data_IF_036209679957
#
_entry.id   IF_036209679957
#
_cell.length_a   1.000
_cell.length_b   1.000
_cell.length_c   1.000
_cell.angle_alpha   90.00
_cell.angle_beta   90.00
_cell.angle_gamma   90.00
#
_symmetry.space_group_name_H-M   'P 1'
#
loop_
_entity.id
_entity.type
_entity.pdbx_description
1 polymer ?
#
# COMPACT_ATOMS: atom_id res chain seq x y z
N UNK A 1 -19.33 41.82 -24.42
CA UNK A 1 -18.26 41.90 -25.67
C UNK A 1 -17.55 40.20 -25.20
N UNK A 2 -18.16 39.05 -26.19
CA UNK A 2 -17.89 37.84 -26.24
C UNK A 2 -16.55 37.99 -26.53
N UNK A 3 -15.40 37.31 -25.95
CA UNK A 3 -14.15 37.02 -26.45
C UNK A 3 -13.78 36.20 -27.22
N UNK A 4 -13.94 36.83 -28.41
CA UNK A 4 -13.86 36.62 -30.14
C UNK A 4 -11.92 35.30 -30.41
N UNK A 5 -11.58 34.99 -28.95
CA UNK A 5 -10.63 34.02 -29.08
C UNK A 5 -10.64 32.98 -29.17
N UNK A 6 -11.46 31.79 -29.17
CA UNK A 6 -12.06 30.63 -29.19
C UNK A 6 -12.18 29.86 -30.62
N UNK A 7 -11.16 30.59 -31.39
CA UNK A 7 -11.33 29.73 -32.74
C UNK A 7 -10.35 30.20 -33.70
N UNK A 8 -9.14 29.70 -33.10
CA UNK A 8 -7.94 29.86 -34.24
C UNK A 8 -7.53 28.61 -33.21
N UNK A 9 -7.64 27.02 -33.74
CA UNK A 9 -6.78 25.90 -33.57
C UNK A 9 -6.66 25.20 -34.74
N UNK A 10 -5.49 25.64 -35.43
CA UNK A 10 -5.21 24.23 -36.62
C UNK A 10 -5.11 23.18 -35.65
N UNK A 11 -4.72 22.45 -36.50
CA UNK A 11 -4.61 20.38 -36.27
C UNK A 11 -3.59 20.44 -35.20
N UNK A 12 -4.09 20.35 -33.65
CA UNK A 12 -2.80 19.72 -32.42
C UNK A 12 -1.96 18.82 -32.51
N UNK A 13 -1.14 19.22 -33.16
CA UNK A 13 0.45 17.94 -32.90
C UNK A 13 0.88 17.27 -31.59
N UNK A 14 1.34 16.14 -32.12
CA UNK A 14 0.92 15.51 -30.42
C UNK A 14 2.59 14.77 -30.32
N UNK A 15 2.94 14.81 -29.06
CA UNK A 15 4.12 14.18 -29.21
C UNK A 15 4.16 13.18 -27.65
N UNK A 16 4.50 11.78 -28.22
CA UNK A 16 4.64 11.03 -26.80
C UNK A 16 6.01 11.19 -25.74
N UNK A 17 5.59 11.16 -24.50
CA UNK A 17 6.49 10.88 -23.56
C UNK A 17 7.50 10.17 -23.43
N UNK A 18 8.55 9.94 -23.57
CA UNK A 18 9.53 8.51 -23.77
C UNK A 18 9.77 8.07 -22.40
N UNK A 19 9.38 8.35 -21.51
CA UNK A 19 9.23 7.27 -20.51
C UNK A 19 7.86 6.69 -20.12
N UNK A 20 6.98 7.25 -20.03
CA UNK A 20 5.78 7.14 -19.72
C UNK A 20 4.92 6.45 -20.56
N UNK A 21 5.49 6.72 -22.16
CA UNK A 21 4.56 6.60 -23.70
C UNK A 21 3.05 7.12 -23.38
N UNK A 22 3.10 8.09 -23.17
CA UNK A 22 1.85 9.32 -22.84
C UNK A 22 1.92 10.56 -23.92
N UNK A 23 0.45 10.55 -25.03
CA UNK A 23 0.84 11.37 -25.92
C UNK A 23 0.58 12.85 -25.22
N UNK A 24 1.21 13.77 -25.39
CA UNK A 24 0.73 14.99 -25.07
C UNK A 24 1.19 16.21 -26.00
N UNK A 25 0.14 17.10 -26.05
CA UNK A 25 0.35 18.54 -26.98
C UNK A 25 1.62 19.26 -26.94
N UNK A 26 2.08 19.10 -28.44
CA UNK A 26 3.00 20.13 -28.63
C UNK A 26 2.92 21.88 -28.37
N UNK A 27 3.75 22.52 -27.56
CA UNK A 27 4.04 23.92 -27.16
C UNK A 27 4.65 24.29 -28.68
N UNK A 28 3.85 25.77 -29.04
CA UNK A 28 4.82 26.62 -30.04
C UNK A 28 6.46 26.72 -30.22
N UNK A 29 6.70 26.46 -29.04
CA UNK A 29 8.03 26.19 -28.91
C UNK A 29 8.78 25.14 -28.83
N UNK A 30 7.94 23.84 -29.16
CA UNK A 30 8.91 22.56 -29.44
C UNK A 30 9.16 21.79 -28.26
N UNK A 31 8.77 22.72 -27.33
CA UNK A 31 8.87 22.16 -25.52
C UNK A 31 8.02 20.98 -25.45
N UNK A 32 7.93 20.22 -24.39
CA UNK A 32 7.22 19.64 -23.81
C UNK A 32 6.55 20.87 -22.88
N UNK A 33 4.28 20.73 -23.12
CA UNK A 33 4.32 21.59 -21.95
C UNK A 33 4.34 21.00 -20.66
N UNK A 34 4.62 21.95 -19.76
CA UNK A 34 4.55 21.83 -18.25
C UNK A 34 3.16 21.57 -17.87
N UNK A 35 2.92 20.79 -17.30
CA UNK A 35 1.34 20.60 -16.68
C UNK A 35 1.22 22.00 -16.35
N UNK A 36 -0.31 22.84 -16.68
CA UNK A 36 -0.68 23.97 -16.94
C UNK A 36 -0.74 23.99 -14.61
N UNK A 37 0.38 24.86 -14.44
CA UNK A 37 0.27 24.82 -12.53
C UNK A 37 -0.26 25.85 -12.24
N UNK A 38 -1.03 26.35 -12.86
CA UNK A 38 -2.40 27.23 -12.15
C UNK A 38 -3.22 27.24 -13.13
N UNK A 39 -4.83 26.14 -12.78
CA UNK A 39 -5.99 26.21 -12.71
C UNK A 39 -6.05 26.09 -11.07
N UNK A 40 -7.25 28.35 -11.32
CA UNK A 40 -7.53 27.83 -10.01
C UNK A 40 -8.25 26.88 -9.32
N UNK A 41 -8.47 26.27 -7.99
CA UNK A 41 -8.49 25.67 -7.48
C UNK A 41 -10.00 25.22 -7.39
N UNK A 42 -10.37 23.72 -7.88
CA UNK A 42 -11.44 22.88 -8.51
C UNK A 42 -11.51 22.23 -7.69
N UNK A 43 -12.94 22.76 -6.68
CA UNK A 43 -13.31 21.56 -5.56
C UNK A 43 -13.47 20.15 -5.80
N UNK A 44 -13.53 19.72 -7.24
CA UNK A 44 -13.35 18.36 -7.70
C UNK A 44 -12.50 17.59 -6.83
N UNK A 45 -11.21 18.43 -6.75
CA UNK A 45 -10.20 17.52 -6.15
C UNK A 45 -9.42 18.41 -4.75
N UNK A 46 -10.39 18.52 -4.30
CA UNK A 46 -9.74 18.99 -2.61
C UNK A 46 -9.10 17.56 -1.75
N UNK A 47 -7.63 17.99 -1.15
CA UNK A 47 -7.32 17.12 -0.31
C UNK A 47 -8.47 16.22 1.09
N UNK A 48 -7.99 15.39 1.07
CA UNK A 48 -9.26 14.62 2.21
C UNK A 48 -8.35 14.67 3.25
N UNK A 49 -9.14 14.91 4.69
CA UNK A 49 -8.81 14.52 6.10
C UNK A 49 -9.59 13.70 6.73
N UNK A 50 -9.15 12.68 6.86
CA UNK A 50 -9.67 11.35 7.19
C UNK A 50 -9.57 11.37 8.86
N UNK A 51 -10.53 11.44 9.61
CA UNK A 51 -10.24 11.77 11.01
C UNK A 51 -11.20 9.83 11.63
N UNK A 52 -9.90 9.60 12.32
CA UNK A 52 -10.33 8.32 12.99
C UNK A 52 -10.99 8.99 14.53
N UNK A 53 -12.45 8.04 14.48
CA UNK A 53 -13.12 8.33 15.87
C UNK A 53 -13.00 6.63 16.41
N UNK A 54 -13.04 6.57 17.89
CA UNK A 54 -13.62 5.66 18.77
C UNK A 54 -12.76 5.55 19.97
N UNK A 55 -13.33 4.61 21.29
CA UNK A 55 -12.40 4.20 22.30
C UNK A 55 -10.86 4.05 22.15
N UNK A 56 -9.99 3.91 23.05
CA UNK A 56 -8.61 3.37 22.62
C UNK A 56 -8.63 1.92 22.54
N UNK A 57 -7.75 1.02 22.30
CA UNK A 57 -7.83 -0.37 21.81
C UNK A 57 -9.05 -0.78 21.22
N UNK A 58 -9.42 -0.03 20.16
CA UNK A 58 -10.64 -0.19 19.06
C UNK A 58 -9.76 -0.27 17.44
N UNK A 59 -8.22 -0.35 17.39
CA UNK A 59 -7.92 -1.03 15.82
C UNK A 59 -7.74 0.51 15.13
N UNK A 60 -7.96 1.89 15.45
CA UNK A 60 -7.65 3.09 14.88
C UNK A 60 -6.72 2.95 14.26
N UNK A 61 -5.60 3.10 14.63
CA UNK A 61 -3.67 2.86 14.31
C UNK A 61 -3.86 1.98 13.50
N UNK A 62 -4.64 0.56 13.62
CA UNK A 62 -3.99 -0.76 12.71
C UNK A 62 -5.02 0.01 11.76
N UNK A 63 -6.26 0.52 11.81
CA UNK A 63 -6.17 1.07 9.62
C UNK A 63 -6.09 2.36 9.33
N UNK A 64 -5.52 2.97 10.43
CA UNK A 64 -4.96 4.60 9.70
C UNK A 64 -3.81 3.87 9.27
N UNK A 65 -2.87 2.90 9.54
CA UNK A 65 -1.59 2.54 8.75
C UNK A 65 -1.92 1.60 7.88
N UNK A 66 -2.55 0.44 8.07
CA UNK A 66 -3.15 -0.45 6.33
C UNK A 66 -3.88 0.55 5.40
N UNK A 67 -4.79 1.84 5.94
CA UNK A 67 -5.29 2.66 5.14
C UNK A 67 -4.24 3.36 3.87
N UNK A 68 -3.25 4.01 4.82
CA UNK A 68 -2.34 4.64 4.30
C UNK A 68 -1.45 3.84 3.32
N UNK A 69 -0.96 2.70 3.59
CA UNK A 69 -0.26 1.85 2.97
C UNK A 69 -0.94 1.52 1.87
N UNK A 70 -2.53 1.00 1.82
CA UNK A 70 -2.81 1.18 0.67
C UNK A 70 -3.17 2.34 -0.54
N UNK A 71 -3.33 3.18 0.24
CA UNK A 71 -3.51 4.26 -0.57
C UNK A 71 -2.09 4.78 -1.12
N UNK A 72 -0.81 4.85 -0.41
CA UNK A 72 -0.06 5.10 -1.00
C UNK A 72 0.53 3.99 -1.81
N UNK A 73 0.06 3.11 -1.89
CA UNK A 73 0.51 2.03 -2.93
C UNK A 73 -0.10 2.02 -4.73
N UNK A 74 -1.24 1.96 -4.04
CA UNK A 74 -2.46 2.85 -5.50
C UNK A 74 -1.95 4.01 -6.53
N UNK A 75 -0.84 4.75 -5.83
CA UNK A 75 -0.71 6.06 -5.83
C UNK A 75 -1.38 7.16 -5.40
N UNK A 76 -2.05 7.45 -4.22
CA UNK A 76 -2.34 8.37 -3.56
C UNK A 76 -2.01 8.87 -2.06
N UNK A 77 -0.92 10.10 -2.30
CA UNK A 77 0.04 10.35 -1.48
C UNK A 77 -1.03 10.50 -0.29
N UNK A 78 -0.42 9.21 1.11
CA UNK A 78 -1.53 9.32 1.97
C UNK A 78 -0.21 9.86 3.37
N UNK A 79 -0.33 10.09 4.07
CA UNK A 79 0.43 9.97 5.51
C UNK A 79 -0.44 10.16 7.07
N UNK A 80 0.03 9.35 8.09
CA UNK A 80 -0.62 9.47 8.85
C UNK A 80 -0.35 10.17 10.43
N UNK A 81 -0.86 10.97 10.81
CA UNK A 81 -0.66 11.95 11.72
C UNK A 81 -1.43 11.66 13.46
N UNK A 82 -0.55 10.80 14.26
CA UNK A 82 -0.83 10.30 15.34
C UNK A 82 -0.66 11.06 16.57
N UNK A 83 -1.48 11.57 16.87
CA UNK A 83 -1.72 12.76 18.01
C UNK A 83 -0.82 11.62 19.33
N UNK A 84 -1.35 10.47 19.32
CA UNK A 84 -0.64 10.20 20.78
C UNK A 84 1.00 10.03 20.61
N UNK A 85 1.74 9.84 19.27
CA UNK A 85 3.16 10.57 19.21
C UNK A 85 3.50 11.71 19.78
N UNK A 86 2.76 12.79 19.16
CA UNK A 86 3.16 14.26 19.36
C UNK A 86 2.89 14.19 20.87
N UNK A 87 1.74 14.06 21.71
CA UNK A 87 1.42 13.99 22.81
C UNK A 87 2.69 13.03 23.57
N UNK A 88 3.64 11.77 23.33
CA UNK A 88 5.12 11.62 23.62
C UNK A 88 5.82 12.27 23.44
N UNK A 89 6.06 13.15 22.46
CA UNK A 89 7.15 14.07 22.30
C UNK A 89 6.99 14.85 22.88
N UNK A 90 5.95 15.57 23.73
CA UNK A 90 5.70 17.01 24.57
C UNK A 90 5.94 16.31 25.89
N UNK A 91 5.53 15.02 26.13
CA UNK A 91 5.21 14.61 27.94
C UNK A 91 6.40 14.03 28.12
N UNK A 92 7.13 13.07 27.64
CA UNK A 92 8.72 12.41 27.28
C UNK A 92 8.14 11.18 28.12
N UNK A 93 7.78 11.37 29.33
CA UNK A 93 7.52 10.15 30.42
C UNK A 93 6.12 10.22 30.55
N UNK A 94 5.55 8.70 30.06
CA UNK A 94 4.58 7.93 30.89
C UNK A 94 3.86 7.67 31.94
N UNK A 95 3.34 8.66 33.37
CA UNK A 95 3.08 8.10 34.26
C UNK A 95 1.64 6.70 34.56
N UNK A 96 0.44 7.31 34.29
CA UNK A 96 -0.68 6.76 34.59
C UNK A 96 -1.68 7.24 33.66
N UNK A 97 -2.61 6.68 33.83
CA UNK A 97 -3.84 6.72 33.22
C UNK A 97 -4.89 8.18 33.46
N UNK A 98 -4.23 8.75 34.92
CA UNK A 98 -4.76 9.99 35.61
C UNK A 98 -4.76 11.45 34.44
N UNK A 99 -2.97 11.21 33.75
CA UNK A 99 -2.92 12.10 32.33
C UNK A 99 -3.58 12.42 31.69
N UNK A 100 -4.92 11.46 31.63
CA UNK A 100 -6.36 11.20 30.83
C UNK A 100 -7.66 11.52 31.13
N UNK A 101 -7.77 11.53 32.99
CA UNK A 101 -8.78 12.04 33.38
C UNK A 101 -9.25 12.89 33.17
N UNK A 102 -11.10 13.64 32.54
CA UNK A 102 -11.52 14.69 32.08
C UNK A 102 -11.90 15.84 32.79
N UNK A 103 -11.01 15.27 34.78
CA UNK A 103 -10.75 16.59 35.27
C UNK A 103 -9.43 17.14 35.12
N UNK A 104 -8.67 16.48 35.01
CA UNK A 104 -7.16 16.75 34.54
C UNK A 104 -6.53 18.16 33.48
N UNK A 105 -7.04 19.22 34.00
CA UNK A 105 -7.41 20.50 33.18
C UNK A 105 -5.43 20.66 32.45
N UNK A 106 -4.60 20.36 33.41
CA UNK A 106 -3.08 20.11 32.75
C UNK A 106 -3.13 19.32 31.50
N UNK A 107 -3.53 17.98 31.84
CA UNK A 107 -3.31 17.10 30.56
C UNK A 107 -4.38 17.46 29.59
N UNK A 108 -5.52 17.81 29.43
CA UNK A 108 -6.19 18.31 28.49
C UNK A 108 -5.88 19.79 27.81
N UNK A 109 -5.23 20.51 28.68
CA UNK A 109 -4.41 21.49 27.67
C UNK A 109 -3.17 21.14 26.99
N UNK A 110 -2.66 20.17 27.53
CA UNK A 110 -1.50 19.60 26.72
C UNK A 110 -2.12 18.48 25.24
N UNK A 111 -3.04 17.62 25.54
CA UNK A 111 -4.11 17.00 24.68
C UNK A 111 -4.34 17.86 23.37
N UNK A 112 -4.62 19.06 23.70
CA UNK A 112 -5.64 20.18 22.62
C UNK A 112 -4.43 20.34 22.12
N UNK A 113 -3.36 21.01 22.77
CA UNK A 113 -2.27 21.20 22.25
C UNK A 113 -1.26 20.48 21.26
N UNK A 114 -1.46 19.31 21.05
CA UNK A 114 -0.75 18.23 20.66
C UNK A 114 -1.49 18.02 19.37
N UNK A 115 -2.67 18.31 19.70
CA UNK A 115 -3.75 17.76 18.48
C UNK A 115 -3.61 19.09 17.40
N UNK A 116 -3.49 20.29 17.96
CA UNK A 116 -3.38 21.55 17.56
C UNK A 116 -2.20 21.54 16.46
N UNK A 117 -1.15 21.11 16.99
CA UNK A 117 0.16 21.00 16.83
C UNK A 117 0.13 19.51 15.42
N UNK A 118 -0.77 18.80 15.55
CA UNK A 118 -0.70 17.60 15.00
C UNK A 118 -1.26 18.45 13.20
N UNK A 119 -2.50 19.16 13.35
CA UNK A 119 -3.68 19.88 12.61
C UNK A 119 -2.53 20.56 11.87
N UNK A 120 -1.29 21.46 12.28
CA UNK A 120 -0.69 22.48 11.60
C UNK A 120 -0.07 21.20 10.29
N UNK A 121 0.61 20.26 10.72
CA UNK A 121 1.29 19.26 9.95
C UNK A 121 1.03 18.95 8.75
N UNK A 122 -0.74 18.00 9.38
CA UNK A 122 -1.77 18.02 8.26
C UNK A 122 -1.98 18.98 7.16
N UNK A 123 -2.05 20.90 7.88
CA UNK A 123 -2.13 21.71 6.54
C UNK A 123 -1.04 21.84 5.80
N UNK A 124 0.54 21.81 6.67
CA UNK A 124 1.57 21.91 6.35
C UNK A 124 1.52 20.73 4.57
N UNK A 125 1.53 19.38 4.80
CA UNK A 125 1.55 18.13 3.96
C UNK A 125 0.19 18.04 2.93
N UNK A 126 -1.04 18.67 3.51
CA UNK A 126 -2.07 18.69 2.54
C UNK A 126 -1.98 20.34 1.47
N UNK A 127 -1.45 21.50 1.83
CA UNK A 127 -1.77 22.40 1.38
C UNK A 127 0.02 22.87 0.82
N UNK A 128 1.47 22.17 1.00
CA UNK A 128 2.44 22.76 0.72
C UNK A 128 3.19 21.08 0.09
N UNK A 129 3.32 19.99 1.15
CA UNK A 129 4.32 19.17 0.42
C UNK A 129 3.52 17.93 -0.80
N UNK A 130 2.16 18.30 -0.80
CA UNK A 130 1.23 17.96 -2.39
C UNK A 130 0.94 16.67 -1.60
N UNK A 131 0.73 16.27 -0.75
CA UNK A 131 -0.39 15.81 0.18
C UNK A 131 -1.62 15.55 -0.33
N UNK A 132 -1.87 14.47 -0.51
CA UNK A 132 -3.84 13.93 -1.44
C UNK A 132 -4.74 13.79 -0.04
N UNK A 133 -4.02 13.26 0.98
CA UNK A 133 -5.00 12.15 1.98
C UNK A 133 -4.11 12.51 3.36
N UNK A 134 -4.66 12.75 4.27
CA UNK A 134 -4.20 12.59 5.68
C UNK A 134 -5.37 12.36 6.77
N UNK A 135 -4.49 11.05 7.40
CA UNK A 135 -5.08 10.27 8.53
C UNK A 135 -4.59 11.39 10.03
N UNK A 136 -6.15 11.84 10.51
CA UNK A 136 -5.65 12.07 11.73
C UNK A 136 -6.42 11.30 12.63
N UNK A 137 -4.73 10.45 13.01
CA UNK A 137 -5.28 9.34 14.44
C UNK A 137 -5.08 9.80 15.81
N UNK A 138 -6.42 9.90 16.34
CA UNK A 138 -6.88 10.23 17.48
C UNK A 138 -7.82 9.25 18.13
N UNK A 139 -8.66 9.67 19.32
CA UNK A 139 -10.08 9.39 20.10
C UNK A 139 -10.99 10.45 19.15
N UNK A 140 -10.82 11.34 19.18
CA UNK A 140 -12.03 12.13 18.66
C UNK A 140 -13.63 12.24 19.18
N UNK A 141 -13.30 11.44 20.10
CA UNK A 141 -14.41 10.46 21.29
C UNK A 141 -15.62 12.26 21.60
N UNK A 142 -15.74 13.51 21.38
CA UNK A 142 -16.64 14.56 21.80
C UNK A 142 -17.00 14.98 20.17
N UNK A 143 -18.23 15.77 20.23
CA UNK A 143 -18.88 16.22 19.26
C UNK A 143 -17.95 17.82 19.07
N UNK A 144 -17.66 18.11 19.72
CA UNK A 144 -16.66 19.33 20.34
C UNK A 144 -15.62 18.93 19.28
N UNK A 145 -14.55 18.02 19.69
CA UNK A 145 -13.87 18.33 19.31
C UNK A 145 -13.99 18.23 17.67
N UNK A 146 -14.54 16.92 16.87
CA UNK A 146 -14.51 16.77 15.71
C UNK A 146 -15.53 18.33 14.85
N UNK A 147 -16.17 19.11 15.76
CA UNK A 147 -16.69 20.54 15.42
C UNK A 147 -15.66 21.51 14.77
N UNK A 148 -14.73 21.09 15.91
CA UNK A 148 -13.24 22.29 15.88
C UNK A 148 -12.38 21.59 14.48
N UNK A 149 -12.22 20.25 14.42
CA UNK A 149 -11.50 19.43 13.18
C UNK A 149 -12.02 19.89 11.75
N UNK A 150 -13.82 19.79 12.09
CA UNK A 150 -14.78 20.11 10.65
C UNK A 150 -14.07 21.75 10.44
N UNK A 151 -14.28 23.12 11.43
CA UNK A 151 -13.81 24.21 11.01
C UNK A 151 -12.58 24.51 10.52
N UNK A 152 -11.77 23.57 11.49
CA UNK A 152 -10.18 23.64 10.33
C UNK A 152 -10.33 23.24 8.98
N UNK A 153 -10.89 22.12 8.51
CA UNK A 153 -10.91 21.71 7.67
C UNK A 153 -12.08 22.48 6.16
N UNK A 154 -12.67 23.40 7.35
CA UNK A 154 -13.51 24.23 6.15
C UNK A 154 -12.37 25.61 5.76
N UNK A 155 -11.65 25.98 6.76
CA UNK A 155 -10.85 26.67 6.75
C UNK A 155 -9.56 26.74 5.89
N UNK A 156 -9.36 25.57 5.68
CA UNK A 156 -7.88 25.17 4.62
C UNK A 156 -8.64 24.23 3.54
N UNK A 157 -10.21 24.28 2.82
CA UNK A 157 -10.72 23.59 1.87
C UNK A 157 -10.27 22.55 1.94
N UNK A 158 -10.63 21.69 3.22
CA UNK A 158 -10.30 20.23 3.30
C UNK A 158 -11.63 19.25 2.99
N UNK A 159 -11.59 18.70 2.09
CA UNK A 159 -12.80 17.53 2.66
C UNK A 159 -12.43 16.61 3.75
N UNK A 160 -13.25 15.99 4.75
CA UNK A 160 -13.62 15.49 5.73
C UNK A 160 -14.55 14.01 5.42
N UNK A 161 -13.48 12.97 6.12
CA UNK A 161 -14.32 11.87 5.96
C UNK A 161 -13.47 11.21 7.69
N UNK A 162 -15.07 10.94 8.28
CA UNK A 162 -14.66 10.22 9.55
C UNK A 162 -14.87 8.78 9.22
N UNK A 163 -13.67 7.96 10.23
CA UNK A 163 -14.03 6.46 10.28
C UNK A 163 -13.75 6.05 11.49
N UNK A 164 -15.17 5.83 12.23
CA UNK A 164 -15.02 5.09 13.28
C UNK A 164 -15.22 3.78 13.59
N UNK A 165 -14.10 3.44 14.33
CA UNK A 165 -14.16 2.01 14.74
C UNK A 165 -14.97 1.62 16.18
N UNK A 166 -15.90 0.99 16.73
CA UNK A 166 -16.54 0.41 17.98
C UNK A 166 -16.49 -1.08 17.71
N UNK A 167 -16.48 -1.47 18.97
CA UNK A 167 -15.90 -3.02 18.94
C UNK A 167 -16.70 -3.09 20.78
N UNK A 168 -17.33 -3.49 20.99
CA UNK A 168 -17.77 -4.02 22.67
C UNK A 168 -17.52 -5.67 23.24
N UNK A 169 -17.14 -5.95 22.31
CA UNK A 169 -16.43 -7.53 22.18
C UNK A 169 -15.26 -7.87 23.34
N UNK A 170 -15.15 -8.01 24.59
CA UNK A 170 -14.26 -8.13 25.51
C UNK A 170 -12.48 -8.71 25.19
N UNK A 171 -12.65 -9.70 24.34
CA UNK A 171 -11.85 -10.69 23.75
C UNK A 171 -11.22 -10.17 22.82
N UNK A 172 -11.44 -9.42 22.05
CA UNK A 172 -11.20 -8.75 20.78
C UNK A 172 -10.74 -6.99 21.71
N UNK A 173 -10.84 -6.26 22.50
CA UNK A 173 -10.56 -5.36 23.05
C UNK A 173 -9.26 -5.92 23.68
N UNK A 174 -9.34 -6.87 24.98
CA UNK A 174 -8.32 -8.03 25.47
C UNK A 174 -7.10 -8.32 24.66
N UNK A 175 -7.49 -9.00 23.62
CA UNK A 175 -6.58 -8.83 22.51
C UNK A 175 -5.60 -8.04 21.71
N UNK A 176 -6.50 -7.03 21.89
CA UNK A 176 -5.78 -5.69 21.07
C UNK A 176 -5.24 -5.31 22.02
N UNK A 177 -5.29 -5.44 23.36
CA UNK A 177 -4.24 -4.56 24.19
C UNK A 177 -3.25 -5.35 24.41
N UNK A 178 -2.75 -6.43 24.31
CA UNK A 178 -1.84 -7.47 24.64
C UNK A 178 -0.66 -7.26 23.74
N UNK A 179 -1.32 -7.51 21.74
CA UNK A 179 -0.86 -7.33 21.04
C UNK A 179 -0.17 -6.02 20.42
N UNK A 180 -0.73 -4.86 20.86
CA UNK A 180 -0.53 -3.49 20.24
C UNK A 180 -0.38 -2.61 21.30
N UNK A 181 -0.41 -2.75 22.21
CA UNK A 181 -0.24 -2.13 23.74
C UNK A 181 0.54 -1.71 24.60
N UNK A 182 0.91 -3.01 24.67
CA UNK A 182 1.77 -3.77 26.01
C UNK A 182 3.51 -3.51 25.19
N UNK A 183 3.49 -3.28 23.79
CA UNK A 183 4.71 -2.61 22.88
C UNK A 183 4.74 -1.27 22.70
N UNK A 184 4.27 -0.42 23.51
CA UNK A 184 3.67 0.68 23.16
C UNK A 184 5.06 1.47 24.01
N UNK A 185 5.90 2.77 23.06
CA UNK A 185 6.61 3.36 24.43
C UNK A 185 6.31 3.90 25.40
N UNK A 186 4.84 4.06 25.87
CA UNK A 186 4.16 4.34 26.99
C UNK A 186 4.40 3.09 28.31
N UNK A 187 4.56 1.92 28.01
CA UNK A 187 4.52 0.81 28.89
C UNK A 187 5.80 0.42 28.78
N UNK A 188 6.92 0.41 28.34
CA UNK A 188 8.29 -0.19 28.46
C UNK A 188 8.93 -0.65 29.52
N UNK A 189 8.56 0.20 30.95
CA UNK A 189 9.04 -0.08 31.97
C UNK A 189 8.33 -0.70 32.77
N UNK A 190 6.83 -1.32 32.80
CA UNK A 190 5.74 -1.64 33.15
C UNK A 190 5.71 -2.74 32.69
N UNK A 191 5.58 -3.71 34.28
CA UNK A 191 4.75 -5.11 34.19
C UNK A 191 3.32 -5.40 33.37
N UNK A 192 3.30 -6.59 32.51
CA UNK A 192 2.15 -6.78 31.34
C UNK A 192 0.49 -6.33 32.61
N UNK A 193 0.81 -6.57 33.81
CA UNK A 193 -0.67 -7.08 34.07
C UNK A 193 -0.85 -5.60 34.61
N UNK A 194 -0.16 -4.41 35.15
CA UNK A 194 -0.09 -3.04 35.21
C UNK A 194 -0.29 -2.44 34.38
N UNK A 195 0.29 -2.79 33.49
CA UNK A 195 -0.01 -1.67 31.78
C UNK A 195 -1.61 -2.37 31.53
N UNK A 196 -2.08 -3.59 31.48
CA UNK A 196 -3.24 -3.93 31.16
C UNK A 196 -4.66 -2.89 32.01
N UNK A 197 -3.89 -3.14 33.17
CA UNK A 197 -5.12 -2.29 34.61
C UNK A 197 -4.64 -0.98 33.68
N UNK A 198 -3.69 0.01 34.29
CA UNK A 198 -3.52 1.08 33.85
C UNK A 198 -4.44 1.80 32.53
N UNK A 199 -4.10 0.49 30.95
CA UNK A 199 -4.83 0.94 30.21
C UNK A 199 -6.31 0.86 29.86
N UNK A 200 -6.81 0.03 30.90
CA UNK A 200 -8.47 -0.55 31.04
C UNK A 200 -9.24 0.81 32.31
N UNK A 201 -8.18 1.50 32.79
CA UNK A 201 -8.43 2.28 33.41
C UNK A 201 -8.55 3.98 32.58
N UNK A 202 -7.40 3.96 31.86
CA UNK A 202 -7.85 5.13 30.55
C UNK A 202 -8.77 4.44 29.80
N UNK A 203 -9.12 3.54 29.16
CA UNK A 203 -10.55 3.35 28.51
C UNK A 203 -11.80 4.33 29.44
N UNK A 204 -12.16 3.73 30.37
CA UNK A 204 -12.97 4.24 31.28
C UNK A 204 -12.86 5.61 31.43
N UNK A 205 -12.11 6.24 31.13
CA UNK A 205 -11.55 8.00 30.78
C UNK A 205 -12.40 8.75 30.26
N UNK A 206 -12.19 7.41 28.91
CA UNK A 206 -12.60 8.39 28.15
C UNK A 206 -14.59 7.77 27.84
N UNK A 207 -14.65 6.61 28.18
CA UNK A 207 -16.50 6.15 28.29
C UNK A 207 -16.97 7.07 28.43
N UNK A 208 -16.85 7.96 29.86
CA UNK A 208 -17.54 9.00 30.10
C UNK A 208 -18.38 10.38 29.20
N UNK A 209 -17.22 10.52 28.24
CA UNK A 209 -17.59 11.42 27.29
C UNK A 209 -17.68 11.31 26.01
N UNK A 210 -17.72 9.83 25.82
CA UNK A 210 -17.77 9.20 24.13
C UNK A 210 -19.17 9.65 23.92
N UNK A 211 -19.55 10.54 22.80
CA UNK A 211 -20.45 10.93 22.02
C UNK A 211 -20.35 9.73 20.73
N UNK A 212 -20.76 8.83 20.23
CA UNK A 212 -20.63 8.04 18.92
C UNK A 212 -21.37 9.22 17.75
N UNK A 213 -20.36 8.23 16.78
CA UNK A 213 -21.51 9.03 15.66
C UNK A 213 -22.87 8.76 15.36
N UNK A 214 -23.67 9.30 14.92
CA UNK A 214 -25.27 9.33 15.40
C UNK A 214 -25.75 9.60 13.87
N UNK A 215 -26.66 8.39 13.48
CA UNK A 215 -27.77 8.90 11.93
C UNK A 215 -28.41 10.17 12.02
N UNK A 216 -28.42 10.50 13.01
CA UNK A 216 -29.45 11.72 12.96
C UNK A 216 -28.75 13.01 13.53
N UNK A 217 -27.96 13.14 14.59
CA UNK A 217 -27.31 14.13 14.64
C UNK A 217 -26.05 14.76 13.53
N UNK A 218 -25.16 13.87 12.97
CA UNK A 218 -24.45 14.12 12.33
C UNK A 218 -24.64 13.34 11.17
N UNK A 219 -25.91 13.65 10.72
CA UNK A 219 -26.35 13.10 9.14
C UNK A 219 -25.55 13.69 8.14
N UNK A 220 -25.34 14.84 8.37
CA UNK A 220 -24.56 15.92 7.11
C UNK A 220 -23.13 15.23 7.16
N UNK A 221 -22.83 14.88 8.00
CA UNK A 221 -20.93 14.38 7.74
C UNK A 221 -20.87 13.53 6.62
N UNK A 222 -19.71 13.21 6.44
CA UNK A 222 -19.47 12.17 5.38
C UNK A 222 -18.85 10.73 6.70
N UNK A 223 -19.08 9.75 6.86
CA UNK A 223 -18.18 8.85 7.52
C UNK A 223 -19.09 6.93 7.26
N UNK A 224 -17.83 6.50 7.65
CA UNK A 224 -18.04 5.15 8.09
C UNK A 224 -18.08 4.67 9.12
N UNK A 225 -18.85 3.75 9.91
CA UNK A 225 -18.56 3.06 10.94
C UNK A 225 -18.32 1.82 10.98
N UNK A 226 -16.96 1.13 11.50
CA UNK A 226 -16.87 -0.29 11.66
C UNK A 226 -17.33 -0.68 12.82
N UNK A 227 -18.18 -1.86 12.93
CA UNK A 227 -18.84 -2.61 14.48
C UNK A 227 -18.22 -3.69 14.31
N UNK A 228 -18.00 -4.37 15.58
CA UNK A 228 -17.04 -5.32 15.40
C UNK A 228 -16.27 -5.94 15.02
N UNK A 229 -15.25 -5.42 14.47
CA UNK A 229 -14.42 -6.09 14.14
C UNK A 229 -14.71 -6.36 12.30
N UNK A 230 -15.21 -5.28 11.35
CA UNK A 230 -16.25 -5.60 10.67
C UNK A 230 -17.31 -6.36 10.29
N UNK A 231 -17.70 -6.98 11.00
CA UNK A 231 -19.00 -7.53 10.73
C UNK A 231 -20.22 -6.81 10.58
N UNK A 232 -20.47 -5.36 10.93
CA UNK A 232 -21.37 -4.44 10.03
C UNK A 232 -20.55 -3.05 9.77
N UNK A 233 -21.41 -2.59 9.09
CA UNK A 233 -20.75 -1.15 8.44
C UNK A 233 -22.02 -0.08 8.54
N UNK A 234 -22.09 0.77 9.01
CA UNK A 234 -22.90 2.29 9.04
C UNK A 234 -22.26 3.15 7.93
N UNK A 235 -22.38 3.55 6.87
CA UNK A 235 -21.95 4.68 5.65
C UNK A 235 -22.66 5.47 5.61
N UNK A 236 -22.08 6.87 5.54
CA UNK A 236 -23.37 7.83 5.41
C UNK A 236 -22.54 9.13 4.51
N UNK A 237 -23.13 9.14 3.08
CA UNK A 237 -23.01 10.39 2.53
C UNK A 237 -21.47 10.29 1.87
N UNK A 238 -21.04 9.21 1.05
CA UNK A 238 -19.76 9.72 0.18
C UNK A 238 -19.89 10.53 -0.47
N UNK A 239 -18.82 11.19 -0.46
CA UNK A 239 -19.11 12.20 -1.59
C UNK A 239 -18.02 12.45 -2.62
N UNK A 240 -17.10 11.17 -2.75
CA UNK A 240 -16.39 11.06 -4.23
C UNK A 240 -15.57 9.61 -4.13
N UNK A 241 -14.61 9.81 -5.21
CA UNK A 241 -14.17 8.00 -5.48
C UNK A 241 -13.07 8.08 -4.44
N UNK A 242 -12.44 9.03 -3.42
CA UNK A 242 -11.63 8.58 -2.68
C UNK A 242 -12.37 7.88 -1.49
N UNK A 243 -13.64 8.58 -0.94
CA UNK A 243 -14.44 7.78 -0.09
C UNK A 243 -14.71 6.32 0.01
N UNK A 244 -15.47 6.16 -1.66
CA UNK A 244 -16.13 5.30 -2.23
C UNK A 244 -14.97 3.88 -1.77
N UNK A 245 -13.80 4.13 -2.41
CA UNK A 245 -12.42 3.35 -2.44
C UNK A 245 -11.70 3.35 -0.66
N UNK A 246 -11.99 4.07 0.08
CA UNK A 246 -11.78 3.89 1.41
C UNK A 246 -12.80 2.67 2.40
N UNK A 247 -14.08 3.28 2.22
CA UNK A 247 -15.07 2.51 2.18
C UNK A 247 -14.73 1.08 1.79
N UNK A 248 -14.63 0.44 0.42
CA UNK A 248 -14.44 -0.36 -0.49
C UNK A 248 -13.28 -1.55 0.33
N UNK A 249 -12.29 -0.68 0.78
CA UNK A 249 -11.31 -1.18 1.79
C UNK A 249 -11.02 -1.81 2.52
N UNK A 250 -11.71 -0.82 3.43
CA UNK A 250 -12.32 -1.42 5.02
C UNK A 250 -13.33 -2.22 4.95
N UNK A 251 -14.01 -2.48 4.13
CA UNK A 251 -14.84 -3.74 3.99
C UNK A 251 -14.41 -4.82 3.51
N UNK A 252 -13.43 -5.16 3.38
CA UNK A 252 -12.49 -6.22 2.97
C UNK A 252 -11.37 -6.69 3.60
N UNK A 253 -10.89 -5.63 4.27
CA UNK A 253 -9.88 -6.46 5.57
C UNK A 253 -10.60 -6.80 6.88
N UNK A 254 -9.86 -7.81 7.41
CA UNK A 254 -10.06 -8.24 8.56
C UNK A 254 -8.78 -7.98 9.31
N UNK A 255 -8.97 -8.81 10.70
CA UNK A 255 -7.49 -8.98 11.44
C UNK A 255 -7.34 -10.62 11.87
N UNK A 256 -8.37 -10.92 11.35
CA UNK A 256 -7.91 -12.57 11.70
C UNK A 256 -6.33 -13.13 11.51
N UNK A 257 -5.45 -13.70 12.21
CA UNK A 257 -4.32 -14.29 11.75
C UNK A 257 -4.57 -15.13 10.80
N UNK A 258 -3.55 -14.48 9.84
CA UNK A 258 -3.32 -16.06 8.59
C UNK A 258 -2.17 -15.66 8.10
N UNK A 259 -1.81 -16.67 7.25
CA UNK A 259 -0.55 -16.55 6.18
C UNK A 259 -0.48 -16.69 4.64
N UNK A 260 -0.01 -15.60 4.52
CA UNK A 260 0.17 -15.65 2.66
C UNK A 260 1.44 -16.01 2.40
N UNK A 261 1.41 -17.11 1.27
CA UNK A 261 2.71 -17.25 0.66
C UNK A 261 2.92 -16.55 -0.52
N UNK A 262 4.01 -16.41 -0.75
CA UNK A 262 4.36 -15.72 -2.46
C UNK A 262 5.03 -16.99 -2.89
N UNK A 263 5.56 -17.28 -4.09
CA UNK A 263 6.41 -17.63 -4.35
C UNK A 263 6.10 -17.30 -6.39
N UNK A 264 7.25 -17.44 -6.81
CA UNK A 264 7.77 -17.28 -8.13
C UNK A 264 7.12 -18.61 -8.38
N UNK A 265 6.92 -19.16 -10.00
CA UNK A 265 6.93 -20.16 -10.82
C UNK A 265 8.24 -20.70 -10.60
N UNK A 266 8.32 -22.20 -10.71
CA UNK A 266 9.53 -22.93 -10.74
C UNK A 266 10.11 -22.32 -12.12
N UNK A 267 11.52 -22.48 -12.17
CA UNK A 267 12.91 -22.19 -13.37
C UNK A 267 11.99 -22.35 -14.37
N UNK A 268 11.98 -21.42 -15.53
CA UNK A 268 11.64 -21.74 -16.80
C UNK A 268 12.80 -21.75 -18.38
N UNK A 269 12.50 -22.01 -18.97
CA UNK A 269 13.36 -22.25 -20.13
C UNK A 269 14.00 -21.12 -20.53
N UNK A 270 13.57 -19.82 -20.77
CA UNK A 270 13.28 -18.94 -21.29
C UNK A 270 14.34 -17.71 -19.51
N UNK A 271 13.82 -18.52 -18.35
CA UNK A 271 15.33 -18.10 -17.30
C UNK A 271 16.41 -18.16 -17.53
N UNK A 272 16.92 -19.75 -18.56
CA UNK A 272 18.00 -20.23 -18.43
C UNK A 272 18.44 -19.61 -19.42
N UNK A 273 17.74 -19.16 -20.35
CA UNK A 273 18.16 -18.41 -21.65
C UNK A 273 18.35 -16.68 -21.10
N UNK A 274 18.55 -16.18 -20.31
CA UNK A 274 18.22 -14.66 -20.29
C UNK A 274 17.18 -13.90 -20.32
N UNK A 275 15.43 -14.52 -21.16
CA UNK A 275 14.88 -14.07 -22.01
C UNK A 275 13.86 -13.21 -20.82
N UNK A 276 13.24 -12.43 -21.09
CA UNK A 276 12.17 -11.70 -20.44
C UNK A 276 11.21 -12.21 -20.79
N UNK A 277 9.70 -12.33 -20.22
CA UNK A 277 8.71 -12.34 -20.73
C UNK A 277 8.39 -13.54 -21.22
N UNK A 278 7.15 -13.82 -22.62
CA UNK A 278 7.39 -14.82 -22.65
C UNK A 278 6.51 -15.78 -22.36
N UNK A 279 5.91 -16.99 -22.76
CA UNK A 279 5.30 -18.23 -21.92
C UNK A 279 5.92 -19.63 -22.02
N UNK A 280 7.09 -19.39 -21.90
CA UNK A 280 7.60 -20.65 -21.78
C UNK A 280 7.32 -21.73 -20.64
N UNK A 281 7.73 -23.17 -20.91
CA UNK A 281 7.43 -23.47 -19.54
C UNK A 281 8.59 -24.00 -18.77
N UNK A 282 8.12 -25.06 -17.58
CA UNK A 282 9.49 -25.38 -16.75
C UNK A 282 10.51 -25.67 -17.31
N UNK A 283 12.17 -25.72 -16.62
CA UNK A 283 12.72 -26.62 -16.96
C UNK A 283 12.76 -27.72 -16.44
N UNK A 284 13.88 -28.42 -16.13
CA UNK A 284 14.13 -29.60 -15.78
C UNK A 284 14.31 -29.43 -13.64
N UNK A 285 14.85 -28.27 -13.53
CA UNK A 285 15.00 -27.64 -12.26
C UNK A 285 13.58 -26.94 -11.83
N UNK A 286 13.02 -26.19 -12.46
CA UNK A 286 11.32 -25.86 -12.19
C UNK A 286 10.67 -26.99 -11.19
N UNK A 287 10.55 -28.33 -12.45
CA UNK A 287 9.88 -29.08 -12.19
C UNK A 287 10.34 -29.67 -10.63
N UNK A 288 11.73 -30.06 -10.50
CA UNK A 288 12.00 -30.36 -9.24
C UNK A 288 11.43 -29.20 -8.22
N UNK A 289 11.19 -28.08 -8.27
CA UNK A 289 11.30 -27.15 -7.64
C UNK A 289 9.36 -27.45 -6.83
N UNK A 290 8.70 -27.61 -7.78
CA UNK A 290 7.85 -27.67 -7.87
C UNK A 290 7.13 -28.80 -6.94
N UNK A 291 7.49 -29.90 -7.49
CA UNK A 291 7.75 -31.15 -6.30
C UNK A 291 8.40 -30.62 -4.59
N UNK A 292 9.31 -29.80 -4.65
CA UNK A 292 9.56 -29.36 -3.34
C UNK A 292 8.44 -28.60 -2.25
N UNK A 293 7.73 -27.85 -3.85
CA UNK A 293 6.98 -26.86 -3.13
C UNK A 293 5.58 -27.51 -2.54
N UNK A 294 5.46 -28.75 -3.23
CA UNK A 294 4.25 -29.46 -3.28
C UNK A 294 4.70 -30.24 -1.80
N UNK A 295 6.24 -30.76 -1.05
CA UNK A 295 6.38 -31.44 -0.09
C UNK A 295 6.25 -30.21 0.65
N UNK A 296 6.94 -29.45 0.71
CA UNK A 296 6.91 -27.80 1.93
C UNK A 296 5.51 -27.91 2.29
N UNK A 297 4.26 -27.34 1.48
CA UNK A 297 2.82 -26.60 1.68
C UNK A 297 2.29 -27.95 2.69
N UNK A 298 2.54 -28.88 1.77
CA UNK A 298 1.43 -30.62 2.74
C UNK A 298 2.10 -30.04 4.33
N UNK A 299 3.28 -30.34 4.35
CA UNK A 299 4.49 -30.37 5.66
C UNK A 299 3.60 -29.02 6.57
N UNK A 300 3.30 -27.92 5.76
CA UNK A 300 2.40 -26.88 7.10
C UNK A 300 1.18 -27.01 7.26
N UNK A 301 0.83 -27.94 6.81
CA UNK A 301 -0.56 -28.51 7.36
C UNK A 301 -1.57 -27.43 7.31
N UNK A 302 -1.75 -26.64 6.36
CA UNK A 302 -2.32 -25.24 6.53
C UNK A 302 -4.04 -25.78 5.76
N UNK A 303 -4.94 -25.33 6.63
CA UNK A 303 -6.25 -25.57 6.78
C UNK A 303 -6.42 -24.56 5.73
N UNK A 304 -7.60 -25.14 4.79
CA UNK A 304 -8.42 -24.30 3.72
C UNK A 304 -7.51 -23.22 2.88
N UNK A 305 -6.13 -23.83 2.36
CA UNK A 305 -5.06 -23.39 1.70
C UNK A 305 -5.72 -22.78 0.58
N UNK A 306 -5.84 -21.31 0.07
CA UNK A 306 -6.52 -21.03 -1.27
C UNK A 306 -4.92 -21.45 -2.27
N UNK A 307 -4.59 -21.79 -3.46
CA UNK A 307 -3.99 -21.61 -4.66
C UNK A 307 -4.04 -20.78 -5.60
N UNK A 308 -3.58 -19.53 -6.12
CA UNK A 308 -3.77 -19.08 -6.78
C UNK A 308 -2.47 -18.74 -7.88
N UNK A 309 -2.44 -18.68 -9.65
CA UNK A 309 -1.80 -18.66 -10.67
C UNK A 309 -2.03 -17.90 -11.32
N UNK A 310 -1.22 -17.45 -12.32
CA UNK A 310 -1.40 -16.87 -13.55
C UNK A 310 -1.98 -17.32 -14.60
N UNK A 311 -2.30 -16.98 -15.42
CA UNK A 311 -3.27 -17.39 -16.78
C UNK A 311 -1.49 -18.41 -18.15
N UNK A 312 -0.20 -18.07 -17.26
CA UNK A 312 1.39 -18.48 -17.80
C UNK A 312 1.66 -19.46 -17.84
N UNK A 313 2.41 -20.46 -18.54
CA UNK A 313 2.46 -22.19 -18.54
C UNK A 313 2.88 -22.52 -17.27
N UNK A 314 4.24 -21.67 -16.98
CA UNK A 314 5.28 -21.88 -15.87
C UNK A 314 4.50 -21.90 -14.69
N UNK A 315 3.73 -20.80 -14.51
CA UNK A 315 2.71 -20.49 -13.04
C UNK A 315 2.03 -21.84 -12.81
N UNK A 316 0.61 -22.23 -13.99
CA UNK A 316 0.13 -23.41 -13.80
C UNK A 316 0.85 -24.61 -13.93
N UNK A 317 1.71 -24.81 -14.49
CA UNK A 317 2.73 -26.36 -14.12
C UNK A 317 3.07 -26.45 -12.85
N UNK A 318 3.76 -25.63 -11.87
CA UNK A 318 3.85 -24.89 -10.79
C UNK A 318 2.71 -25.81 -9.80
N UNK A 319 1.60 -24.91 -10.14
CA UNK A 319 0.56 -25.70 -9.16
C UNK A 319 -0.11 -26.68 -9.52
N UNK A 320 0.01 -27.37 -10.89
CA UNK A 320 -0.49 -28.72 -10.91
C UNK A 320 0.32 -29.78 -10.05
N UNK A 321 1.89 -29.48 -9.89
CA UNK A 321 2.40 -30.31 -9.11
C UNK A 321 2.02 -30.60 -7.48
N UNK A 322 1.08 -29.33 -6.87
CA UNK A 322 0.72 -29.24 -5.78
C UNK A 322 -0.36 -30.66 -5.66
N UNK A 323 -1.31 -30.89 -6.71
CA UNK A 323 -2.59 -31.75 -6.95
C UNK A 323 -3.63 -30.95 -5.71
N UNK A 324 -3.82 -29.85 -5.91
CA UNK A 324 -4.58 -29.41 -5.30
C UNK A 324 -5.35 -28.38 -6.17
N UNK A 325 -6.94 -27.82 -6.02
CA UNK A 325 -7.26 -27.21 -7.03
C UNK A 325 -6.61 -25.46 -7.14
N UNK A 326 -6.50 -24.88 -8.27
CA UNK A 326 -6.07 -23.59 -7.68
C UNK A 326 -6.38 -22.41 -8.94
N UNK A 327 -6.89 -21.09 -8.96
CA UNK A 327 -7.63 -20.35 -9.42
C UNK A 327 -6.79 -19.67 -10.47
N UNK A 328 -6.51 -19.16 -11.32
CA UNK A 328 -5.99 -18.46 -12.63
C UNK A 328 -6.33 -16.94 -12.63
N UNK A 329 -5.68 -16.26 -12.33
CA UNK A 329 -6.05 -14.81 -12.59
C UNK A 329 -4.92 -14.10 -13.55
N UNK A 330 -6.00 -13.34 -14.47
CA UNK A 330 -4.87 -12.75 -15.93
C UNK A 330 -3.52 -11.68 -15.08
N UNK A 331 -4.77 -11.02 -13.79
CA UNK A 331 -4.20 -10.48 -13.55
C UNK A 331 -2.69 -10.35 -12.61
N UNK A 332 -2.34 -11.41 -12.55
CA UNK A 332 -1.17 -11.79 -11.75
C UNK A 332 -0.12 -12.16 -13.30
N UNK A 333 -0.40 -12.07 -14.61
CA UNK A 333 0.58 -12.59 -15.41
C UNK A 333 1.64 -11.37 -15.29
N UNK A 334 3.10 -11.72 -15.68
CA UNK A 334 4.23 -10.65 -15.63
C UNK A 334 4.03 -9.68 -16.40
N UNK A 335 4.51 -8.59 -15.94
CA UNK A 335 5.00 -7.57 -16.21
C UNK A 335 5.02 -7.49 -18.22
N UNK A 336 3.87 -7.09 -19.11
CA UNK A 336 4.22 -7.01 -20.39
C UNK A 336 5.57 -6.36 -20.74
N UNK A 337 6.63 -6.68 -21.32
CA UNK A 337 7.50 -6.33 -22.04
C UNK A 337 7.41 -5.55 -23.42
N UNK A 338 6.65 -5.58 -24.17
CA UNK A 338 5.86 -4.89 -25.38
C UNK A 338 6.75 -5.59 -26.02
N UNK A 339 7.30 -4.55 -27.45
CA UNK A 339 8.62 -4.61 -28.14
C UNK A 339 9.66 -5.37 -27.36
N UNK A 340 9.73 -5.53 -26.32
CA UNK A 340 10.94 -6.55 -25.65
C UNK A 340 10.87 -7.48 -24.99
N UNK A 341 9.45 -8.59 -25.48
CA UNK A 341 9.29 -9.47 -25.19
C UNK A 341 9.85 -10.60 -25.64
N UNK A 342 10.36 -11.53 -25.06
CA UNK A 342 11.29 -12.64 -25.27
C UNK A 342 13.00 -11.83 -26.03
N UNK A 343 13.70 -11.13 -25.14
CA UNK A 343 14.27 -10.40 -25.89
C UNK A 343 15.41 -10.98 -24.20
N UNK A 344 16.85 -10.96 -24.47
CA UNK A 344 17.69 -10.96 -23.73
C UNK A 344 17.97 -9.09 -23.37
N UNK A 345 18.40 -8.96 -21.88
CA UNK A 345 18.90 -7.57 -21.64
C UNK A 345 20.11 -6.93 -22.65
N UNK A 346 20.75 -7.71 -22.90
CA UNK A 346 21.65 -7.31 -24.19
C UNK A 346 21.43 -7.29 -25.06
N UNK A 347 20.10 -7.99 -25.36
CA UNK A 347 19.26 -7.23 -26.94
C UNK A 347 18.49 -6.36 -26.83
N UNK A 348 18.08 -5.92 -25.64
CA UNK A 348 17.28 -4.93 -25.52
C UNK A 348 18.02 -3.26 -25.64
N UNK A 349 19.46 -3.74 -24.92
CA UNK A 349 20.76 -2.48 -24.88
C UNK A 349 21.29 -2.24 -26.41
N UNK A 350 21.31 -3.87 -27.31
CA UNK A 350 22.16 -3.62 -28.80
C UNK A 350 20.68 -2.61 -29.64
N UNK A 351 19.55 -3.24 -29.32
CA UNK A 351 18.64 -2.55 -30.43
C UNK A 351 17.75 -1.17 -30.23
N UNK A 352 17.71 -1.38 -28.47
CA UNK A 352 16.92 0.22 -27.63
C UNK A 352 17.75 1.03 -26.70
N UNK A 353 18.96 0.97 -26.83
CA UNK A 353 19.82 1.68 -25.87
C UNK A 353 19.01 2.54 -25.30
N UNK A 354 18.62 3.95 -26.00
CA UNK A 354 17.75 4.50 -25.39
C UNK A 354 16.27 4.25 -24.14
N UNK A 355 15.80 3.29 -24.78
CA UNK A 355 14.96 2.47 -23.84
C UNK A 355 15.15 1.59 -22.63
N UNK A 356 16.23 1.19 -22.85
CA UNK A 356 17.51 0.62 -21.81
C UNK A 356 17.79 1.45 -20.41
N UNK A 357 18.42 2.41 -21.38
CA UNK A 357 18.41 3.74 -20.21
C UNK A 357 17.75 4.13 -19.58
N UNK A 358 16.52 4.78 -20.46
CA UNK A 358 15.06 5.31 -19.56
C UNK A 358 14.55 4.35 -18.39
N UNK A 359 14.81 3.17 -18.38
CA UNK A 359 14.11 2.42 -17.82
C UNK A 359 14.99 2.20 -16.57
N UNK A 360 16.38 2.16 -16.48
CA UNK A 360 17.43 2.38 -15.41
C UNK A 360 17.35 3.85 -14.61
N UNK A 361 16.94 5.01 -15.30
CA UNK A 361 16.86 5.92 -14.74
C UNK A 361 15.32 5.68 -13.84
N UNK A 362 14.23 5.55 -14.19
CA UNK A 362 13.01 5.44 -13.43
C UNK A 362 12.02 3.94 -13.93
N UNK A 363 12.52 3.10 -13.29
CA UNK A 363 12.01 1.99 -13.64
C UNK A 363 10.59 1.87 -13.19
N UNK A 364 10.24 2.53 -12.31
CA UNK A 364 8.82 2.60 -11.58
C UNK A 364 7.96 2.88 -13.00
N UNK A 365 8.14 3.91 -13.16
CA UNK A 365 7.54 4.91 -14.26
C UNK A 365 7.76 4.26 -15.85
N UNK A 366 8.34 3.97 -16.11
CA UNK A 366 8.85 3.40 -17.52
C UNK A 366 8.21 2.53 -17.92
N UNK A 367 7.63 3.04 -18.81
CA UNK A 367 6.28 2.07 -20.23
C UNK A 367 6.98 1.10 -21.04
N UNK A 368 7.20 0.20 -21.13
CA UNK A 368 8.29 -0.79 -22.46
C UNK A 368 7.00 -0.40 -23.44
N UNK A 369 7.46 0.23 -24.65
CA UNK A 369 6.79 0.41 -26.08
C UNK A 369 5.99 -0.81 -26.38
N UNK A 370 4.53 -0.11 -26.55
CA UNK A 370 3.50 -1.26 -26.38
C UNK A 370 3.09 -2.27 -25.67
N UNK A 371 3.65 -1.75 -23.65
CA UNK A 371 3.83 -2.54 -23.01
C UNK A 371 3.36 -2.10 -21.44
N UNK A 372 3.93 -2.31 -20.82
CA UNK A 372 3.32 -2.57 -19.33
C UNK A 372 4.74 -1.31 -18.60
N UNK A 373 4.25 -0.66 -17.23
CA UNK A 373 5.32 -0.29 -16.17
C UNK A 373 4.84 -1.04 -15.15
N UNK A 374 5.91 -0.88 -13.80
CA UNK A 374 5.13 -1.22 -12.78
C UNK A 374 4.04 -0.08 -11.99
N UNK A 375 3.94 1.09 -12.72
CA UNK A 375 2.54 1.67 -12.67
C UNK A 375 1.21 1.08 -12.84
N UNK A 376 1.69 0.48 -13.99
CA UNK A 376 0.17 -0.27 -14.60
C UNK A 376 0.02 -1.48 -13.83
N UNK A 377 1.30 -2.58 -13.11
CA UNK A 377 0.79 -3.21 -12.63
C UNK A 377 0.48 -2.98 -11.25
N UNK A 378 0.87 -2.47 -10.43
CA UNK A 378 0.19 -1.79 -9.02
C UNK A 378 -1.42 -1.84 -9.96
N UNK A 379 -1.71 -0.64 -10.35
CA UNK A 379 -3.59 -0.44 -11.00
C UNK A 379 -4.00 -1.97 -11.70
N UNK A 380 -3.12 -2.89 -11.79
CA UNK A 380 -4.08 -3.92 -12.24
C UNK A 380 -3.79 -4.93 -10.90
N UNK A 381 -3.21 -4.57 -10.10
CA UNK A 381 -3.12 -5.94 -9.19
C UNK A 381 -3.82 -5.89 -8.12
N UNK A 382 -4.39 -4.07 -7.93
CA UNK A 382 -5.20 -3.67 -6.59
C UNK A 382 -6.41 -4.71 -6.86
N UNK A 383 -7.30 -5.23 -7.59
CA UNK A 383 -8.50 -6.26 -6.95
C UNK A 383 -7.64 -7.47 -6.70
N UNK A 384 -6.45 -7.98 -6.81
CA UNK A 384 -5.80 -9.19 -6.34
C UNK A 384 -5.43 -8.78 -4.51
N UNK A 385 -5.26 -7.84 -4.10
CA UNK A 385 -4.67 -6.66 -2.92
C UNK A 385 -6.16 -7.23 -2.45
N UNK A 386 -7.20 -6.79 -3.19
CA UNK A 386 -8.71 -6.84 -2.13
C UNK A 386 -8.96 -8.29 -1.87
N UNK A 387 -8.54 -8.60 -2.57
CA UNK A 387 -9.23 -10.42 -2.40
C UNK A 387 -8.07 -11.11 -1.27
N UNK A 388 -6.73 -10.74 -1.49
CA UNK A 388 -5.96 -10.90 -0.04
C UNK A 388 -5.98 -10.64 0.72
N UNK A 389 -6.59 -9.08 0.67
CA UNK A 389 -7.25 -8.65 2.13
C UNK A 389 -8.15 -9.27 2.60
N UNK A 390 -9.23 -9.88 1.84
CA UNK A 390 -10.25 -11.03 2.49
C UNK A 390 -10.09 -12.20 2.90
N UNK A 391 -9.52 -12.58 2.07
CA UNK A 391 -8.67 -13.79 2.53
C UNK A 391 -7.90 -14.57 3.95
N UNK A 392 -7.67 -15.81 3.95
CA UNK A 392 -7.13 -16.10 5.05
C UNK A 392 -5.52 -16.87 4.43
N UNK A 393 -5.30 -18.14 4.35
CA UNK A 393 -4.73 -18.30 3.53
C UNK A 393 -4.31 -18.81 2.45
N UNK A 394 -3.62 -18.09 1.08
CA UNK A 394 -3.47 -18.21 0.41
C UNK A 394 -1.77 -18.32 -0.13
N UNK A 395 -1.80 -19.38 -1.21
CA UNK A 395 -0.49 -19.97 -1.97
C UNK A 395 -0.39 -18.60 -3.09
N UNK A 396 0.11 -17.64 -3.53
CA UNK A 396 -0.06 -17.05 -4.79
C UNK A 396 1.57 -17.78 -5.47
N UNK A 397 1.60 -18.14 -6.21
CA UNK A 397 2.54 -18.78 -7.56
C UNK A 397 2.37 -17.47 -8.91
N UNK A 398 3.26 -16.62 -8.47
CA UNK A 398 3.23 -16.08 -9.81
C UNK A 398 4.82 -15.70 -10.56
N UNK A 399 5.22 -14.13 -10.60
CA UNK A 399 6.50 -13.57 -11.13
C UNK A 399 7.60 -13.02 -10.41
N UNK A 400 8.23 -12.85 -11.22
CA UNK A 400 9.60 -11.15 -10.57
C UNK A 400 8.94 -9.82 -10.14
N UNK A 401 8.13 -9.07 -11.39
CA UNK A 401 7.63 -8.19 -11.64
C UNK A 401 6.45 -8.10 -10.31
N UNK A 402 5.50 -8.74 -10.67
CA UNK A 402 4.53 -9.31 -9.92
C UNK A 402 4.78 -9.56 -8.52
N UNK A 403 5.16 -10.45 -8.18
CA UNK A 403 5.69 -10.87 -6.60
C UNK A 403 6.41 -9.26 -5.73
N UNK A 404 7.07 -8.74 -6.63
CA UNK A 404 7.72 -7.46 -6.07
C UNK A 404 6.30 -5.90 -5.89
N UNK A 405 5.46 -6.01 -6.69
CA UNK A 405 4.16 -4.99 -6.57
C UNK A 405 3.51 -5.52 -5.35
N UNK A 406 3.31 -7.03 -5.67
CA UNK A 406 2.19 -7.90 -3.90
C UNK A 406 3.05 -7.45 -2.68
N UNK A 407 4.91 -7.50 -2.54
CA UNK A 407 5.51 -7.62 -1.48
C UNK A 407 5.83 -5.94 -0.89
N UNK A 408 5.90 -5.09 -1.96
CA UNK A 408 5.74 -3.82 -1.74
C UNK A 408 4.15 -3.41 -0.67
N UNK A 409 3.11 -3.83 -1.48
CA UNK A 409 2.22 -3.28 -0.76
C UNK A 409 2.48 -4.23 0.62
N UNK A 410 2.76 -5.25 1.13
CA UNK A 410 2.48 -6.05 2.76
C UNK A 410 3.90 -5.48 3.06
N UNK A 411 4.74 -4.85 2.72
CA UNK A 411 6.32 -4.47 3.20
C UNK A 411 5.92 -2.42 3.51
N UNK A 412 5.11 -2.16 3.09
CA UNK A 412 4.82 -0.79 2.50
C UNK A 412 6.18 -0.23 2.31
N UNK A 413 6.70 -0.41 1.21
CA UNK A 413 7.61 -0.19 0.41
C UNK A 413 7.25 0.82 -0.59
N UNK A 414 8.48 1.69 -0.61
CA UNK A 414 7.89 2.78 -1.60
C UNK A 414 8.03 2.61 -2.98
N UNK A 415 7.47 3.55 -3.91
CA UNK A 415 7.55 3.71 -5.23
C UNK A 415 9.01 3.36 -6.27
N UNK A 416 9.92 3.66 -5.32
CA UNK A 416 11.47 3.83 -6.15
C UNK A 416 11.98 2.95 -5.34
N UNK A 417 11.95 1.80 -4.48
CA UNK A 417 12.09 0.25 -3.50
C UNK A 417 11.92 -0.82 -4.95
N UNK A 418 10.20 -0.66 -4.80
CA UNK A 418 9.50 -1.81 -5.27
C UNK A 418 10.21 -2.24 -6.42
N UNK A 419 10.28 -1.85 -7.74
CA UNK A 419 11.27 -2.46 -8.84
C UNK A 419 12.40 -3.27 -8.56
N UNK A 420 12.97 -3.13 -7.21
CA UNK A 420 14.16 -3.47 -6.69
C UNK A 420 14.30 -4.56 -6.01
N UNK A 421 13.04 -5.07 -5.43
CA UNK A 421 13.01 -5.73 -4.37
C UNK A 421 13.58 -7.46 -4.37
N UNK A 422 13.58 -8.09 -3.74
CA UNK A 422 14.28 -9.24 -4.05
C UNK A 422 13.27 -10.25 -4.04
N UNK A 423 12.94 -11.37 -5.12
CA UNK A 423 12.21 -12.31 -5.02
C UNK A 423 13.11 -13.42 -6.01
N UNK A 424 13.55 -13.76 -5.52
CA UNK A 424 14.28 -14.91 -6.07
C UNK A 424 13.91 -16.34 -6.44
N UNK A 425 14.06 -16.65 -6.94
CA UNK A 425 13.12 -18.59 -7.84
C UNK A 425 13.69 -19.23 -6.49
N UNK A 426 12.60 -20.20 -6.50
CA UNK A 426 13.07 -21.31 -5.71
C UNK A 426 12.90 -20.95 -4.08
N UNK A 427 12.21 -19.76 -4.00
CA UNK A 427 12.06 -19.34 -2.53
C UNK A 427 10.72 -18.81 -2.26
N UNK A 428 9.83 -19.46 -1.30
CA UNK A 428 8.67 -19.03 -0.61
C UNK A 428 8.96 -18.00 0.23
N UNK A 429 8.51 -16.86 0.20
CA UNK A 429 8.26 -15.74 1.20
C UNK A 429 6.90 -15.95 2.06
N UNK A 430 6.83 -16.30 3.26
CA UNK A 430 5.79 -16.49 3.97
C UNK A 430 5.63 -15.06 4.55
N UNK A 431 4.22 -14.44 4.59
CA UNK A 431 4.06 -13.11 5.00
C UNK A 431 3.47 -13.68 6.16
N UNK A 432 3.15 -13.08 7.26
CA UNK A 432 2.18 -13.27 8.60
C UNK A 432 1.88 -11.95 8.92
N UNK A 433 0.73 -11.29 8.61
CA UNK A 433 0.34 -9.67 8.50
C UNK A 433 0.10 -9.36 10.03
N UNK A 434 1.28 -8.28 10.63
CA UNK A 434 0.66 -8.04 12.11
C UNK A 434 0.45 -6.88 12.49
N UNK A 435 -0.09 -6.23 13.66
CA UNK A 435 -0.72 -5.15 13.97
C UNK A 435 -0.39 -3.84 13.07
N UNK A 436 1.32 -3.74 12.98
CA UNK A 436 1.96 -2.85 12.52
C UNK A 436 2.92 -2.83 11.27
N UNK A 437 2.93 -3.75 10.53
CA UNK A 437 2.86 -4.79 9.36
C UNK A 437 3.42 -5.81 8.83
N UNK A 438 3.92 -6.16 8.56
CA UNK A 438 4.49 -8.05 8.07
C UNK A 438 5.71 -8.63 8.68
N UNK A 439 5.07 -9.53 8.71
CA UNK A 439 6.46 -10.37 8.99
C UNK A 439 6.98 -11.36 8.36
N UNK A 440 8.24 -11.38 7.34
CA UNK A 440 8.86 -12.27 5.77
C UNK A 440 9.69 -13.10 6.81
N UNK A 441 9.08 -14.49 6.40
CA UNK A 441 10.41 -15.72 6.48
C UNK A 441 10.65 -15.49 5.14
N UNK A 442 11.63 -16.13 4.65
CA UNK A 442 12.49 -16.58 3.31
C UNK A 442 12.57 -18.12 3.64
N UNK A 443 12.01 -19.03 2.48
CA UNK A 443 12.27 -20.57 2.29
C UNK A 443 12.78 -21.03 1.19
N UNK A 444 13.71 -21.12 1.39
CA UNK A 444 14.86 -21.82 -0.16
C UNK A 444 14.52 -22.80 0.10
N UNK A 445 14.02 -24.04 -0.81
CA UNK A 445 13.36 -24.97 -1.18
C UNK A 445 14.46 -26.30 -1.37
N UNK A 446 15.45 -25.70 -1.58
CA UNK A 446 17.17 -26.14 -2.30
C UNK A 446 17.10 -26.83 -2.98
N UNK A 447 16.55 -26.34 -4.04
CA UNK A 447 16.53 -26.55 -5.69
C UNK A 447 17.60 -25.15 -6.22
N UNK A 448 18.76 -25.60 -7.27
CA UNK A 448 19.03 -24.37 -7.59
C UNK A 448 18.17 -24.05 -8.85
N UNK A 449 19.27 -22.48 -8.91
CA UNK A 449 17.87 -21.80 -10.65
C UNK A 449 19.01 -20.65 -10.47
N UNK A 450 19.15 -20.21 -11.97
CA UNK A 450 20.22 -18.92 -12.69
C UNK A 450 18.95 -17.82 -11.76
N UNK A 451 19.98 -16.40 -11.42
CA UNK A 451 19.62 -15.09 -11.22
C UNK A 451 19.00 -14.56 -11.88
N UNK A 452 17.67 -13.88 -11.59
CA UNK A 452 17.05 -12.72 -12.27
C UNK A 452 16.95 -11.94 -11.94
N UNK A 453 17.77 -11.17 -10.69
CA UNK A 453 17.49 -10.03 -9.98
C UNK A 453 18.87 -9.12 -10.73
N UNK A 454 18.61 -8.13 -11.30
CA UNK A 454 19.19 -6.78 -11.87
C UNK A 454 19.23 -5.76 -10.71
N UNK A 455 20.46 -5.94 -10.26
CA UNK A 455 20.33 -4.35 -9.09
C UNK A 455 20.38 -3.57 -9.72
N UNK A 456 20.22 -1.99 -8.99
CA UNK A 456 20.19 -0.42 -9.58
C UNK A 456 21.23 -0.17 -9.91
N UNK A 457 21.41 -0.22 -11.39
CA UNK A 457 23.16 0.57 -11.95
C UNK A 457 23.04 2.12 -11.56
N UNK A 458 24.30 2.60 -11.02
CA UNK A 458 25.00 3.19 -10.78
C UNK A 458 24.44 4.91 -11.64
N UNK A 459 25.21 4.06 -13.01
CA UNK A 459 25.25 5.52 -13.66
C UNK A 459 24.50 5.19 -14.78
N UNK A 460 23.32 5.75 -15.09
CA UNK A 460 21.89 5.37 -15.78
C UNK A 460 21.97 6.47 -16.79
N UNK A 461 22.58 6.92 -17.25
CA UNK A 461 22.89 8.01 -18.72
C UNK A 461 22.38 7.36 -20.14
N UNK A 462 21.99 7.68 -20.69
CA UNK A 462 21.67 7.04 -22.46
C UNK A 462 23.00 7.06 -22.93
N UNK A 463 23.93 8.28 -23.10
CA UNK A 463 25.39 7.80 -23.73
C UNK A 463 26.52 6.82 -22.77
N UNK A 464 26.44 6.38 -21.67
CA UNK A 464 26.82 5.59 -21.24
C UNK A 464 27.70 4.36 -22.27
N UNK A 465 28.70 4.03 -22.04
CA UNK A 465 29.41 2.44 -23.00
C UNK A 465 28.14 1.51 -22.72
N UNK A 466 27.77 0.25 -24.13
CA UNK A 466 27.36 -0.65 -23.44
C UNK A 466 27.72 -1.74 -22.85
N UNK A 467 29.15 -1.96 -21.75
CA UNK A 467 29.95 -2.51 -20.67
C UNK A 467 29.69 -1.89 -19.78
N UNK A 468 29.36 -0.97 -19.07
CA UNK A 468 28.98 -0.22 -18.48
C UNK A 468 27.74 -0.37 -17.86
N UNK A 469 26.38 -0.09 -19.39
CA UNK A 469 24.81 -0.48 -18.99
C UNK A 469 24.85 -1.93 -18.84
N UNK A 470 25.22 -2.78 -19.16
CA UNK A 470 25.66 -4.51 -18.87
C UNK A 470 25.63 -5.01 -17.31
N UNK A 471 26.50 -4.27 -16.87
CA UNK A 471 27.22 -4.15 -15.58
C UNK A 471 26.28 -5.07 -14.58
N UNK A 472 25.38 -4.80 -14.66
CA UNK A 472 24.26 -5.06 -13.48
C UNK A 472 23.00 -6.17 -14.19
N UNK A 473 22.82 -6.47 -15.20
CA UNK A 473 22.69 -7.40 -15.84
C UNK A 473 23.06 -8.89 -15.46
N UNK A 474 21.90 -9.70 -15.15
CA UNK A 474 22.56 -11.38 -14.59
C UNK A 474 23.27 -12.09 -15.56
N UNK A 475 24.69 -13.15 -14.93
CA UNK A 475 24.92 -14.35 -15.83
C UNK A 475 23.45 -14.81 -16.12
N UNK A 476 24.04 -15.62 -17.66
CA UNK A 476 22.91 -16.20 -17.98
C UNK A 476 23.65 -17.39 -18.46
N UNK A 477 23.42 -19.06 -18.89
CA UNK A 477 23.83 -19.72 -19.44
C UNK A 477 23.72 -20.26 -20.71
#
# INVERSE_FOLDING_TARGET
MLDKDVLEHGPRELHQNPLRKIWMPRTSNGLPQRPITQRRVCMTNCPTLIVTVGLPARGKTYISKKLTRYLNWIGVPTKVFNVGQYRRECVKIYKSFEFFRPDNEEGLKIRRQCATTALNDVREYLSVEGGQVAVFDATNTTRERRATIMKFAEQNGFKVFFVESVCEDPDVIAENIVQVKLDSPDYIHTDTEEAVEDFMKRIKCYESSYQPLDENLDKELSYIKVIDVGRRYLVNRVLDHIQSRIVYYLMNIHITPRSIYLSRHGESDLNIKGRIGGDSGLSDRGREYAMKLRKYIQEQNIKELKVWTSQMKRTIQTAESLGVPYEQWKALNEIDAGMCEEMMYEEIQKNFPVEFALRDQDKYRYRYPKGESYEDLVQRLEPVIMELERQENVLVICHQAVMRCLLAYFLDKTADELPYLQCPLHTVLKLTPVAYGCKVESIYLGVDSVNTHRNRPENVMAQRSTEDALQTVPAHF
#
